data_IF_866925758384
#
_entry.id   IF_866925758384
#
_cell.length_a   1.000
_cell.length_b   1.000
_cell.length_c   1.000
_cell.angle_alpha   90.00
_cell.angle_beta   90.00
_cell.angle_gamma   90.00
#
_symmetry.space_group_name_H-M   'P 1'
#
loop_
_entity.id
_entity.type
_entity.pdbx_description
1 polymer ?
#
# COMPACT_ATOMS: atom_id res chain seq x y z
N UNK A 1 -8.46 -2.61 -5.94
CA UNK A 1 -8.29 -2.82 -5.00
C UNK A 1 -7.16 -1.21 -4.76
N UNK A 2 -6.35 -1.25 -5.45
CA UNK A 2 -5.32 0.05 -5.62
C UNK A 2 -5.58 1.34 -5.28
N UNK A 3 -7.09 1.53 -6.49
CA UNK A 3 -7.98 2.36 -6.57
C UNK A 3 -8.47 3.24 -5.31
N UNK A 4 -8.91 2.18 -4.65
CA UNK A 4 -9.11 2.13 -2.68
C UNK A 4 -8.28 2.83 -1.78
N UNK A 5 -7.00 1.82 -1.94
CA UNK A 5 -5.59 2.73 -1.27
C UNK A 5 -4.96 3.85 -1.24
N UNK A 6 -5.19 4.25 -2.60
CA UNK A 6 -5.17 5.60 -3.36
C UNK A 6 -6.08 6.45 -2.50
N UNK A 7 -7.55 6.18 -2.56
CA UNK A 7 -8.49 6.94 -2.39
C UNK A 7 -8.23 7.41 -0.50
N UNK A 8 -7.81 6.29 0.11
CA UNK A 8 -7.50 6.42 1.69
C UNK A 8 -6.25 6.75 1.99
N UNK A 9 -5.36 7.43 1.02
CA UNK A 9 -4.05 7.83 1.18
C UNK A 9 -3.76 9.46 1.30
N UNK A 10 -3.15 10.05 1.65
CA UNK A 10 -3.13 11.28 1.75
C UNK A 10 -3.08 11.89 0.45
N UNK A 11 -3.53 12.85 0.32
CA UNK A 11 -3.37 13.64 -1.28
C UNK A 11 -3.93 13.08 -2.24
N UNK A 12 -4.84 11.58 -1.97
CA UNK A 12 -5.22 10.86 -3.18
C UNK A 12 -3.62 9.98 -3.39
N UNK A 13 -2.73 10.02 -3.05
CA UNK A 13 -1.46 9.65 -3.98
C UNK A 13 -0.39 8.76 -3.17
N UNK A 14 0.20 7.77 -3.29
CA UNK A 14 1.41 7.18 -2.45
C UNK A 14 3.05 6.42 -3.26
N UNK A 15 3.36 6.04 -2.67
CA UNK A 15 4.68 5.54 -3.28
C UNK A 15 4.61 4.18 -3.82
N UNK A 16 5.69 3.34 -4.70
CA UNK A 16 5.01 2.23 -4.66
C UNK A 16 5.61 1.35 -3.63
N UNK A 17 6.24 1.84 -3.14
CA UNK A 17 6.65 1.22 -1.93
C UNK A 17 5.37 1.02 -0.71
N UNK A 18 4.88 1.92 0.03
CA UNK A 18 3.89 1.71 0.25
C UNK A 18 2.50 0.87 -0.56
N UNK A 19 1.91 1.73 -1.57
CA UNK A 19 1.89 0.65 -2.14
C UNK A 19 1.63 -1.11 -2.16
N UNK A 20 2.44 -1.95 -2.49
CA UNK A 20 3.16 -2.81 -1.95
C UNK A 20 2.61 -3.56 -0.78
N UNK A 21 3.08 -2.77 0.11
CA UNK A 21 3.06 -2.88 1.43
C UNK A 21 1.52 -2.95 1.64
N UNK A 22 0.65 -2.17 1.38
CA UNK A 22 -0.96 -2.09 1.70
C UNK A 22 -1.36 -3.11 0.69
N UNK A 23 -0.99 -3.17 -0.75
CA UNK A 23 -1.73 -4.19 -0.96
C UNK A 23 -1.30 -5.83 -0.16
N UNK A 24 0.20 -6.38 -0.02
CA UNK A 24 0.12 -7.16 0.33
C UNK A 24 -0.82 -7.76 1.85
N UNK A 25 -0.98 -6.54 2.81
CA UNK A 25 -1.78 -6.55 3.91
C UNK A 25 -2.76 -6.38 3.50
N UNK A 26 -3.87 -5.67 2.24
CA UNK A 26 -5.33 -6.09 2.36
C UNK A 26 -5.48 -7.44 1.83
N UNK A 27 -4.85 -8.48 1.25
CA UNK A 27 -5.22 -9.51 0.74
C UNK A 27 -5.44 -10.73 1.88
N UNK A 28 -4.70 -10.39 3.25
CA UNK A 28 -4.98 -11.43 4.36
C UNK A 28 -5.16 -11.04 5.65
N UNK A 29 -5.67 -11.44 6.35
CA UNK A 29 -6.05 -11.21 7.82
C UNK A 29 -4.91 -11.48 8.78
N UNK A 30 -4.31 -12.36 8.56
CA UNK A 30 -3.08 -12.45 9.73
C UNK A 30 -1.77 -11.41 8.89
N UNK A 31 -2.05 -11.04 7.99
CA UNK A 31 -0.97 -10.00 6.90
C UNK A 31 -1.16 -8.43 7.48
N UNK A 32 -2.10 -8.48 7.50
CA UNK A 32 -3.30 -6.91 8.07
C UNK A 32 -2.93 -6.94 9.50
N UNK A 33 -3.34 -8.20 10.82
CA UNK A 33 -3.52 -7.76 12.26
C UNK A 33 -1.80 -7.46 12.45
N UNK A 34 -0.55 -8.39 11.78
CA UNK A 34 0.68 -8.26 11.96
C UNK A 34 1.40 -6.71 11.35
N UNK A 35 0.95 -6.26 10.53
CA UNK A 35 1.00 -4.78 10.00
C UNK A 35 0.22 -4.08 10.92
N UNK A 36 -0.34 -4.21 11.41
CA UNK A 36 -1.34 -3.54 12.44
C UNK A 36 -0.53 -3.49 13.67
N UNK A 37 -0.37 -4.60 14.18
CA UNK A 37 0.12 -4.87 15.20
C UNK A 37 1.97 -3.43 15.43
N UNK A 38 2.47 -4.08 14.15
CA UNK A 38 3.58 -3.55 13.94
C UNK A 38 3.55 -1.93 14.04
N UNK A 39 2.75 -1.03 13.33
CA UNK A 39 2.34 0.17 13.17
C UNK A 39 1.99 0.45 14.46
N UNK A 40 1.67 -0.19 15.50
CA UNK A 40 1.17 0.31 17.05
C UNK A 40 2.62 -0.12 17.69
N UNK A 41 3.48 -0.93 17.22
CA UNK A 41 5.11 -1.22 18.13
C UNK A 41 4.69 -2.32 18.99
N UNK A 42 3.17 -2.96 18.59
CA UNK A 42 3.27 -4.32 19.57
C UNK A 42 3.61 -5.74 18.93
N UNK A 43 4.73 -5.30 17.78
CA UNK A 43 5.25 -6.79 16.75
C UNK A 43 6.54 -5.07 15.71
N UNK A 44 7.69 -6.28 16.31
CA UNK A 44 9.03 -6.17 15.30
C UNK A 44 8.57 -5.71 14.01
N UNK A 45 9.34 -4.91 13.31
CA UNK A 45 9.24 -4.88 11.98
C UNK A 45 9.94 -6.01 10.73
N UNK A 46 10.50 -6.78 11.66
CA UNK A 46 11.13 -7.88 11.02
C UNK A 46 10.50 -8.73 11.17
N UNK A 47 9.87 -9.01 11.96
CA UNK A 47 9.05 -9.89 11.58
C UNK A 47 7.74 -10.20 10.65
N UNK A 48 7.95 -9.24 9.65
CA UNK A 48 7.13 -9.11 8.56
C UNK A 48 8.12 -9.05 7.18
N UNK A 49 7.51 -10.32 6.16
CA UNK A 49 8.08 -10.95 5.21
C UNK A 49 6.72 -10.29 4.06
N UNK A 50 7.00 -9.09 3.55
CA UNK A 50 6.42 -8.34 2.76
C UNK A 50 6.48 -9.20 1.23
N UNK A 51 5.39 -9.80 0.85
CA UNK A 51 4.88 -10.47 -0.41
C UNK A 51 5.35 -9.35 -1.59
N UNK A 52 6.10 -9.13 -2.25
CA UNK A 52 5.65 -8.13 -3.41
C UNK A 52 5.01 -8.93 -4.62
N UNK A 53 3.98 -8.59 -5.26
CA UNK A 53 2.97 -8.95 -5.95
C UNK A 53 3.52 -8.52 -7.38
N UNK A 54 4.11 -9.43 -7.99
CA UNK A 54 4.54 -8.96 -9.69
C UNK A 54 3.04 -8.43 -10.99
N UNK A 55 2.23 -8.41 -10.13
CA UNK A 55 0.91 -7.96 -11.28
C UNK A 55 0.61 -6.95 -10.59
N UNK A 56 0.90 -6.03 -9.76
CA UNK A 56 0.47 -4.89 -9.29
C UNK A 56 1.43 -3.97 -10.15
N UNK A 57 2.51 -4.02 -10.44
CA UNK A 57 3.16 -3.01 -11.43
C UNK A 57 2.34 -3.08 -12.72
N UNK A 58 1.99 -4.10 -12.78
CA UNK A 58 1.54 -3.84 -14.49
C UNK A 58 -0.52 -3.83 -14.46
N UNK A 59 -0.41 -3.70 -13.16
CA UNK A 59 -2.16 -2.92 -12.98
C UNK A 59 -1.93 -1.14 -12.93
N UNK A 60 -0.89 -1.06 -12.26
CA UNK A 60 -0.61 -0.01 -12.07
C UNK A 60 -0.49 1.12 -13.43
N UNK A 61 0.67 0.43 -14.48
CA UNK A 61 0.77 0.39 -15.79
C UNK A 61 -0.69 0.44 -16.78
N UNK A 62 -1.59 -0.53 -16.66
CA UNK A 62 -2.63 0.01 -17.18
C UNK A 62 -3.45 0.96 -16.70
N UNK A 63 -4.22 0.97 -15.58
CA UNK A 63 -4.62 2.80 -14.97
C UNK A 63 -4.39 3.84 -15.25
N UNK A 64 -2.65 3.40 -15.79
CA UNK A 64 -1.96 4.76 -16.12
C UNK A 64 -2.57 5.24 -17.79
N UNK A 65 -2.71 4.16 -18.53
CA UNK A 65 -2.61 4.16 -19.46
C UNK A 65 -4.29 4.61 -19.90
N UNK A 66 -5.04 4.01 -18.98
CA UNK A 66 -6.58 4.26 -19.01
C UNK A 66 -7.16 5.60 -18.29
N UNK A 67 -5.99 6.39 -18.00
CA UNK A 67 -6.22 7.71 -17.16
C UNK A 67 -6.33 7.81 -16.02
N UNK A 68 -6.88 7.01 -15.07
CA UNK A 68 -7.25 6.76 -13.59
C UNK A 68 -6.20 7.17 -12.82
N UNK A 69 -4.73 7.31 -13.21
CA UNK A 69 -3.55 7.54 -12.61
C UNK A 69 -2.46 8.02 -13.24
N UNK A 70 -1.44 9.16 -12.43
CA UNK A 70 -0.85 9.38 -13.06
C UNK A 70 1.16 8.98 -12.49
N UNK A 71 1.88 9.06 -13.06
CA UNK A 71 2.87 8.91 -12.28
C UNK A 71 3.60 9.98 -11.33
N UNK A 72 4.13 10.25 -10.80
CA UNK A 72 4.77 11.02 -9.41
C UNK A 72 5.80 10.40 -8.78
N UNK A 73 6.44 11.62 -8.25
CA UNK A 73 7.20 11.49 -6.80
C UNK A 73 6.92 11.68 -5.58
N UNK A 74 6.42 10.72 -4.77
CA UNK A 74 5.64 10.60 -3.16
C UNK A 74 7.24 10.65 -2.39
N UNK A 75 7.63 11.31 -1.42
CA UNK A 75 8.96 11.23 -0.62
C UNK A 75 10.41 10.72 -1.28
N UNK A 76 10.32 11.62 -2.40
CA UNK A 76 11.51 11.13 -2.97
C UNK A 76 11.66 9.72 -4.03
N UNK A 77 10.76 9.11 -3.61
CA UNK A 77 10.37 8.17 -4.79
C UNK A 77 9.07 7.82 -5.86
N UNK A 78 9.65 6.98 -6.62
CA UNK A 78 8.23 6.41 -7.63
C UNK A 78 7.56 6.52 -6.84
N UNK A 79 5.78 7.02 -7.47
CA UNK A 79 4.53 6.77 -6.85
C UNK A 79 3.57 7.07 -7.94
N UNK A 80 2.50 6.93 -7.50
CA UNK A 80 1.07 7.70 -8.56
C UNK A 80 0.26 8.08 -7.60
N UNK A 81 -0.69 9.34 -8.28
CA UNK A 81 -1.69 10.05 -7.89
C UNK A 81 -2.89 9.67 -8.51
N UNK A 82 -3.63 9.48 -8.20
CA UNK A 82 -5.28 9.63 -8.65
C UNK A 82 -5.71 11.20 -9.22
N UNK A 83 -5.80 10.32 -10.78
CA UNK A 83 -6.77 11.52 -11.56
C UNK A 83 -7.97 11.96 -10.95
N UNK A 84 -8.90 13.06 -11.09
CA UNK A 84 -10.18 13.10 -11.11
C UNK A 84 -10.96 12.19 -11.67
N UNK A 85 -10.79 11.36 -13.21
CA UNK A 85 -11.43 10.09 -13.16
C UNK A 85 -11.43 8.79 -12.28
N UNK A 86 -9.89 8.50 -12.29
CA UNK A 86 -9.48 7.87 -11.26
C UNK A 86 -9.94 8.29 -9.92
N UNK A 87 -10.57 8.78 -9.06
CA UNK A 87 -10.58 9.28 -7.75
C UNK A 87 -12.89 9.02 -7.93
N UNK A 88 -13.10 9.46 -8.81
CA UNK A 88 -14.51 9.53 -9.36
C UNK A 88 -14.84 7.69 -8.57
N UNK A 89 -14.32 6.89 -10.27
CA UNK A 89 -14.23 5.74 -9.62
C UNK A 89 -13.75 5.11 -8.88
N UNK A 90 -12.85 5.38 -7.86
CA UNK A 90 -12.67 4.73 -6.42
C UNK A 90 -13.04 5.11 -5.33
N UNK A 91 -14.17 6.09 -5.30
CA UNK A 91 -15.19 6.86 -4.96
C UNK A 91 -16.26 5.51 -5.27
N UNK A 92 -16.86 5.27 -5.83
CA UNK A 92 -18.10 4.35 -6.51
C UNK A 92 -17.82 3.30 -5.73
N UNK A 93 -16.14 2.68 -6.15
CA UNK A 93 -16.18 1.14 -5.52
C UNK A 93 -15.83 1.45 -4.12
N UNK A 94 -15.79 2.54 -3.43
CA UNK A 94 -15.31 2.36 -1.99
C UNK A 94 -16.66 2.65 -1.28
N UNK A 95 -17.67 3.41 -1.54
CA UNK A 95 -19.29 3.42 -1.65
C UNK A 95 -19.83 2.38 -1.72
N UNK A 96 -19.41 1.05 -2.44
CA UNK A 96 -20.69 -0.24 -3.03
C UNK A 96 -20.15 -0.84 -1.53
N UNK A 97 -21.25 -1.06 -0.72
CA UNK A 97 -20.62 -1.95 0.48
C UNK A 97 -21.13 -3.77 -0.12
N UNK A 98 -21.43 -4.16 -0.96
CA UNK A 98 -21.10 -5.63 -1.49
C UNK A 98 -20.16 -6.23 -1.80
N UNK A 99 -19.08 -4.90 -2.55
CA UNK A 99 -17.75 -5.63 -2.91
C UNK A 99 -16.99 -5.57 -1.99
N UNK A 100 -15.96 -6.01 -1.70
CA UNK A 100 -14.50 -6.19 -1.27
C UNK A 100 -14.88 -5.62 0.09
N UNK A 101 -15.56 -6.12 0.74
CA UNK A 101 -16.04 -5.39 2.17
C UNK A 101 -14.78 -5.89 2.91
N UNK A 102 -14.14 -6.54 3.61
CA UNK A 102 -12.74 -7.40 4.11
C UNK A 102 -11.75 -6.35 3.81
N UNK A 103 -11.50 -6.24 2.45
CA UNK A 103 -10.38 -5.58 1.73
C UNK A 103 -10.27 -3.87 2.60
N UNK A 104 -11.72 -3.48 2.03
CA UNK A 104 -11.82 -1.78 2.12
C UNK A 104 -11.65 -1.44 3.56
N UNK A 105 -12.44 -2.66 4.53
CA UNK A 105 -12.60 -2.28 6.03
C UNK A 105 -10.91 -2.78 6.82
N UNK A 106 -10.30 -3.72 6.19
CA UNK A 106 -8.68 -3.65 6.40
C UNK A 106 -7.60 -1.99 5.90
N UNK A 107 -8.37 -1.35 4.42
CA UNK A 107 -7.55 -0.55 4.04
C UNK A 107 -7.98 0.67 4.74
N UNK A 108 -9.22 0.70 5.15
CA UNK A 108 -9.45 2.21 6.03
C UNK A 108 -8.58 1.63 7.33
N UNK A 109 -8.63 0.80 7.85
CA UNK A 109 -7.94 0.69 9.00
C UNK A 109 -6.55 1.03 9.29
N UNK A 110 -5.62 0.63 8.07
CA UNK A 110 -4.32 1.05 8.00
C UNK A 110 -3.80 1.99 7.46
N UNK A 111 -4.50 2.42 6.61
CA UNK A 111 -3.76 3.30 5.61
C UNK A 111 -3.72 4.65 6.07
N UNK A 112 -4.09 5.04 7.09
CA UNK A 112 -3.74 6.61 8.18
C UNK A 112 -2.85 6.11 9.11
N UNK A 113 -2.53 4.81 9.23
CA UNK A 113 -1.11 4.26 10.03
C UNK A 113 -0.06 4.47 9.50
N UNK A 114 0.01 3.79 8.25
CA UNK A 114 0.82 3.80 7.30
C UNK A 114 1.16 4.78 7.04
N UNK A 115 2.45 5.53 7.35
CA UNK A 115 2.61 7.38 6.38
C UNK A 115 3.65 6.76 6.22
N UNK A 116 4.37 7.61 4.38
CA UNK A 116 5.18 7.43 3.81
C UNK A 116 6.65 6.99 4.82
N UNK A 117 6.50 8.44 5.74
CA UNK A 117 7.45 8.46 6.47
C UNK A 117 7.83 6.78 7.24
N UNK A 118 6.37 6.08 7.89
CA UNK A 118 6.86 4.50 8.41
C UNK A 118 7.00 3.78 7.22
N UNK A 119 7.40 3.89 6.30
CA UNK A 119 7.45 3.18 5.21
C UNK A 119 9.11 3.29 4.91
N UNK A 120 9.06 4.03 4.93
CA UNK A 120 11.40 4.46 4.98
C UNK A 120 11.68 3.73 6.45
N UNK A 121 11.03 3.52 6.98
CA UNK A 121 11.23 2.66 8.39
C UNK A 121 11.22 1.02 7.94
N UNK A 122 10.08 0.94 7.31
CA UNK A 122 9.86 -0.46 6.60
C UNK A 122 11.61 -0.88 5.60
N UNK A 123 11.87 0.04 5.03
CA UNK A 123 12.63 -0.04 3.47
C UNK A 123 14.18 0.13 4.74
N UNK A 124 14.56 0.80 5.45
CA UNK A 124 15.82 1.27 6.33
C UNK A 124 16.06 -0.06 7.69
N UNK A 125 15.31 -1.05 7.64
CA UNK A 125 16.08 -2.42 8.06
C UNK A 125 16.48 -2.50 7.90
N UNK A 126 18.13 -2.63 8.08
CA UNK A 126 19.58 -3.44 8.03
C UNK A 126 19.19 -4.34 8.37
N UNK A 127 19.03 -5.38 7.27
CA UNK A 127 19.90 -7.26 7.91
C UNK A 127 20.78 -6.80 8.58
N UNK A 128 20.07 -7.35 10.11
CA UNK A 128 20.93 -7.55 11.07
C UNK A 128 21.46 -9.40 10.69
N UNK A 129 21.16 -9.68 9.44
CA UNK A 129 21.81 -11.08 9.18
C UNK A 129 23.38 -10.50 8.73
N UNK A 130 23.96 -11.06 9.71
CA UNK A 130 25.94 -11.42 9.58
C UNK A 130 25.74 -12.04 8.07
N UNK A 131 26.22 -11.15 6.73
CA UNK A 131 26.67 -12.05 5.68
C UNK A 131 27.75 -12.72 5.56
N UNK A 132 27.13 -14.25 6.02
CA UNK A 132 28.11 -15.58 6.32
C UNK A 132 28.64 -15.66 4.71
N UNK A 133 29.54 -14.92 4.27
CA UNK A 133 30.70 -15.12 3.27
C UNK A 133 31.33 -16.70 3.41
N UNK A 134 30.43 -17.44 2.93
CA UNK A 134 31.03 -18.88 2.50
C UNK A 134 32.45 -18.66 1.11
#
# INVERSE_FOLDING_TARGET
MNLVILNKSRAKRSSLARLYIMNDAARSFNDADLLGDILVGAADSSRWRIKVEPALGRALDLMVGETLLHWTTVSNRVGVELSAIGLSLAEEIDGDDEIMVQEKARIRSLSSKLTEARVTEFLTVKADHEVLDF
#
